data_IF_479857616623
#
_entry.id   IF_479857616623
#
_cell.length_a   1.000
_cell.length_b   1.000
_cell.length_c   1.000
_cell.angle_alpha   90.00
_cell.angle_beta   90.00
_cell.angle_gamma   90.00
#
_symmetry.space_group_name_H-M   'P 1'
#
loop_
_entity.id
_entity.type
_entity.pdbx_description
1 polymer ?
#
# COMPACT_ATOMS: atom_id res chain seq x y z
N UNK A 1 9.33 -15.92 18.39
CA UNK A 1 8.22 -14.53 18.62
C UNK A 1 8.42 -13.76 16.68
N UNK A 2 7.43 -14.24 15.95
CA UNK A 2 7.42 -13.64 14.71
C UNK A 2 5.93 -12.27 14.69
N UNK A 3 6.19 -11.24 15.09
CA UNK A 3 5.70 -9.90 15.04
C UNK A 3 5.68 -9.47 13.63
N UNK A 4 5.11 -8.58 13.17
CA UNK A 4 5.17 -8.03 12.32
C UNK A 4 4.68 -6.49 12.70
N UNK A 5 5.47 -5.20 12.19
CA UNK A 5 5.23 -4.16 12.81
C UNK A 5 5.10 -2.91 11.10
N UNK A 6 4.06 -2.21 11.57
CA UNK A 6 3.74 -1.24 11.07
C UNK A 6 4.82 -0.40 10.70
N UNK A 7 5.92 0.31 10.06
CA UNK A 7 6.63 1.36 9.60
C UNK A 7 6.12 2.08 8.56
N UNK A 8 6.65 2.97 8.59
CA UNK A 8 6.63 4.26 7.58
C UNK A 8 6.80 3.90 6.32
N UNK A 9 6.32 4.35 4.95
CA UNK A 9 7.05 4.13 3.81
C UNK A 9 8.37 3.98 3.25
N UNK A 10 8.91 5.69 4.18
CA UNK A 10 9.83 6.20 3.86
C UNK A 10 11.32 4.84 4.67
N UNK A 11 11.17 4.19 5.35
CA UNK A 11 11.57 3.11 5.98
C UNK A 11 11.38 1.86 5.33
N UNK A 12 10.34 1.58 4.91
CA UNK A 12 9.93 0.18 4.21
C UNK A 12 10.93 0.42 2.78
N UNK A 13 11.18 1.60 2.25
CA UNK A 13 11.95 1.80 0.83
C UNK A 13 13.22 1.27 1.24
N UNK A 14 13.78 1.90 2.27
CA UNK A 14 15.13 1.87 2.79
C UNK A 14 15.76 0.34 3.02
N UNK A 15 14.25 -0.12 3.48
CA UNK A 15 14.70 -1.85 4.00
C UNK A 15 14.59 -2.63 2.79
N UNK A 16 13.58 -2.44 2.00
CA UNK A 16 13.51 -2.83 0.29
C UNK A 16 14.82 -3.02 -0.29
N UNK A 17 15.50 -2.19 -0.09
CA UNK A 17 16.92 -1.54 -0.75
C UNK A 17 18.00 -2.79 -0.35
N UNK A 18 18.09 -3.23 0.92
CA UNK A 18 19.12 -3.75 1.63
C UNK A 18 18.41 -4.97 1.42
N UNK A 19 17.11 -5.91 1.90
CA UNK A 19 16.37 -6.74 2.02
C UNK A 19 14.93 -6.90 1.77
N UNK A 20 14.44 -7.07 0.81
CA UNK A 20 13.27 -6.55 0.04
C UNK A 20 12.30 -8.30 0.63
N UNK A 21 12.82 -8.98 1.23
CA UNK A 21 12.07 -10.08 1.67
C UNK A 21 11.57 -9.86 2.97
N UNK A 22 11.99 -8.80 3.47
CA UNK A 22 11.67 -8.03 4.82
C UNK A 22 10.02 -7.44 4.76
N UNK A 23 9.80 -6.80 3.54
CA UNK A 23 8.64 -6.56 3.19
C UNK A 23 7.64 -7.49 2.84
N UNK A 24 6.41 -7.79 3.60
CA UNK A 24 5.29 -8.22 2.95
C UNK A 24 4.13 -7.51 2.16
N UNK A 25 4.23 -6.60 2.01
CA UNK A 25 3.26 -5.36 1.47
C UNK A 25 3.70 -4.21 1.77
N UNK A 26 3.67 -3.38 0.63
CA UNK A 26 3.99 -1.91 0.22
C UNK A 26 3.17 -1.70 -0.28
N UNK A 27 1.88 -0.78 0.08
CA UNK A 27 1.41 -0.31 -0.87
C UNK A 27 1.27 1.07 -1.68
N UNK A 28 1.17 1.01 -2.94
CA UNK A 28 2.06 1.52 -4.21
C UNK A 28 0.31 2.05 -4.09
N UNK A 29 0.35 4.00 -4.41
CA UNK A 29 -1.56 4.30 -4.77
C UNK A 29 -1.22 4.04 -6.29
N UNK A 30 -2.50 2.97 -6.70
CA UNK A 30 -2.37 2.97 -8.54
C UNK A 30 -3.31 3.88 -8.46
N UNK A 31 -3.13 4.82 -9.34
CA UNK A 31 -4.14 5.74 -9.68
C UNK A 31 -5.03 4.90 -10.83
N UNK A 32 -4.63 3.87 -11.35
CA UNK A 32 -5.69 3.48 -12.45
C UNK A 32 -6.45 2.32 -11.65
N UNK A 33 -7.95 2.49 -11.85
CA UNK A 33 -8.70 1.55 -11.57
C UNK A 33 -8.52 0.43 -11.73
N UNK A 34 -8.80 -1.10 -11.14
CA UNK A 34 -8.70 -2.13 -12.25
C UNK A 34 -9.43 -2.51 -12.94
N UNK A 35 -9.16 -2.69 -13.85
CA UNK A 35 -10.66 -2.92 -15.37
C UNK A 35 -11.42 -3.59 -15.01
N UNK A 36 -11.00 -4.54 -13.96
CA UNK A 36 -11.28 -5.71 -13.55
C UNK A 36 -12.24 -5.66 -12.01
N UNK A 37 -12.42 -4.43 -11.83
CA UNK A 37 -12.89 -3.85 -10.21
C UNK A 37 -14.08 -3.97 -10.47
N UNK A 38 -14.66 -4.82 -9.67
CA UNK A 38 -16.52 -4.56 -9.91
C UNK A 38 -16.75 -3.37 -9.13
N UNK A 39 -16.04 -2.34 -8.22
CA UNK A 39 -16.39 -1.35 -7.62
C UNK A 39 -15.87 0.00 -8.71
N UNK A 40 -15.19 -0.23 -9.85
CA UNK A 40 -14.73 0.71 -10.60
C UNK A 40 -16.20 2.14 -10.49
N UNK A 41 -17.09 1.27 -10.72
CA UNK A 41 -18.56 2.76 -10.35
C UNK A 41 -18.71 3.32 -9.54
N UNK A 42 -18.11 3.00 -8.15
CA UNK A 42 -18.54 3.53 -6.77
C UNK A 42 -17.08 4.75 -6.62
N UNK A 43 -16.64 5.25 -7.07
CA UNK A 43 -15.25 6.51 -6.52
C UNK A 43 -15.45 7.15 -5.23
N UNK A 44 -14.75 6.86 -4.78
CA UNK A 44 -14.61 7.32 -3.49
C UNK A 44 -14.23 8.39 -3.59
N UNK A 45 -14.90 9.51 -3.22
CA UNK A 45 -14.55 11.30 -2.96
C UNK A 45 -13.37 11.26 -2.41
N UNK A 46 -12.19 12.48 -2.56
CA UNK A 46 -11.16 12.86 -2.15
C UNK A 46 -11.60 13.39 -0.67
N UNK A 47 -13.03 14.11 -0.35
CA UNK A 47 -13.04 14.69 1.21
C UNK A 47 -13.27 13.76 1.87
N UNK A 48 -12.80 12.57 2.31
CA UNK A 48 -13.02 11.50 3.15
C UNK A 48 -11.93 11.47 3.63
N UNK A 49 -12.57 13.09 4.37
CA UNK A 49 -11.61 13.19 5.72
C UNK A 49 -12.00 12.83 7.14
N UNK A 50 -11.52 11.51 7.81
CA UNK A 50 -11.55 11.10 8.86
C UNK A 50 -9.97 11.64 9.25
#
# INVERSE_FOLDING_TARGET
GGGYEVIPREAALKIQERDPRRIIQLNTQTEAPDADDPYAAYQIPDDLMW
#
